data_IF_788875935643
#
_entry.id   IF_788875935643
#
_cell.length_a   1.000
_cell.length_b   1.000
_cell.length_c   1.000
_cell.angle_alpha   90.00
_cell.angle_beta   90.00
_cell.angle_gamma   90.00
#
_symmetry.space_group_name_H-M   'P 1'
#
loop_
_entity.id
_entity.type
_entity.pdbx_description
1 polymer ?
#
# COMPACT_ATOMS: atom_id res chain seq x y z
N UNK A 1 13.89 23.58 26.24
CA UNK A 1 12.48 23.03 27.19
C UNK A 1 11.78 22.69 25.69
N UNK A 2 11.52 23.57 24.83
CA UNK A 2 10.46 23.51 23.85
C UNK A 2 10.93 22.48 22.46
N UNK A 3 12.10 22.33 22.18
CA UNK A 3 12.98 21.59 21.41
C UNK A 3 13.31 20.25 21.74
N UNK A 4 13.13 19.69 23.50
CA UNK A 4 13.18 18.68 23.91
C UNK A 4 11.76 18.61 24.18
N UNK A 5 11.01 18.92 24.28
CA UNK A 5 9.27 18.21 24.55
C UNK A 5 9.03 17.77 22.89
N UNK A 6 9.41 18.87 21.74
CA UNK A 6 9.04 18.75 20.50
C UNK A 6 9.40 16.75 19.82
N UNK A 7 10.92 16.70 20.82
CA UNK A 7 11.71 15.74 20.22
C UNK A 7 11.49 14.65 21.09
N UNK A 8 10.79 14.58 22.24
CA UNK A 8 9.77 14.07 22.80
C UNK A 8 8.94 13.20 22.50
N UNK A 9 7.97 14.28 21.62
CA UNK A 9 7.15 13.73 21.35
C UNK A 9 7.38 13.29 20.02
N UNK A 10 8.34 13.43 19.20
CA UNK A 10 8.57 12.56 17.57
C UNK A 10 8.95 11.70 18.21
N UNK A 11 9.57 11.25 19.04
CA UNK A 11 10.31 10.04 19.58
C UNK A 11 8.78 8.94 20.37
N UNK A 12 8.34 9.75 21.07
CA UNK A 12 6.94 8.75 21.39
C UNK A 12 6.29 8.33 20.60
N UNK A 13 5.90 10.04 19.77
CA UNK A 13 4.92 9.51 18.11
C UNK A 13 5.90 8.06 17.09
N UNK A 14 7.13 7.97 17.27
CA UNK A 14 7.73 7.07 16.38
C UNK A 14 7.65 5.63 17.16
N UNK A 15 7.66 5.62 18.71
CA UNK A 15 7.27 4.42 19.38
C UNK A 15 6.36 4.08 19.30
N UNK A 16 5.20 4.70 19.40
CA UNK A 16 3.16 4.73 19.74
C UNK A 16 3.04 4.64 18.24
N UNK A 17 3.72 4.85 17.22
CA UNK A 17 2.99 4.57 15.53
C UNK A 17 4.43 3.76 15.22
N UNK A 18 4.64 2.24 15.59
CA UNK A 18 5.46 1.60 14.66
C UNK A 18 4.99 1.67 13.45
N UNK A 19 6.07 2.54 12.32
CA UNK A 19 5.96 2.55 11.17
C UNK A 19 4.57 1.85 10.80
N UNK A 20 3.79 2.32 9.89
CA UNK A 20 2.70 2.09 9.27
C UNK A 20 3.10 1.27 8.05
N UNK A 21 3.20 -0.35 8.01
CA UNK A 21 3.73 -0.57 6.73
C UNK A 21 2.59 -0.74 5.68
N UNK A 22 2.47 0.46 5.24
CA UNK A 22 1.41 1.23 4.04
C UNK A 22 2.33 1.05 2.55
N UNK A 23 2.90 -0.04 1.91
CA UNK A 23 3.58 -0.32 0.83
C UNK A 23 2.83 0.56 -0.37
N UNK A 24 1.82 1.45 -0.32
CA UNK A 24 0.56 2.19 -1.32
C UNK A 24 0.35 2.76 0.01
N UNK A 25 0.19 4.29 -0.21
CA UNK A 25 -0.25 5.33 0.16
C UNK A 25 -2.07 5.68 0.26
N UNK A 26 -2.33 5.86 1.20
CA UNK A 26 -4.23 5.66 0.80
C UNK A 26 -4.42 7.02 -0.15
N UNK A 27 -3.30 7.81 -1.07
CA UNK A 27 -3.58 8.35 -2.23
C UNK A 27 -3.11 7.25 -3.47
N UNK A 28 -2.11 6.59 -2.69
CA UNK A 28 -2.29 5.03 -4.34
C UNK A 28 -3.29 4.66 -4.78
N UNK A 29 -4.12 3.77 -3.51
CA UNK A 29 -4.91 3.40 -3.12
C UNK A 29 -5.93 4.25 -3.79
N UNK A 30 -6.58 5.35 -3.72
CA UNK A 30 -7.59 6.44 -4.74
C UNK A 30 -7.29 6.27 -5.91
N UNK A 31 -6.01 6.16 -6.35
CA UNK A 31 -5.79 6.22 -8.05
C UNK A 31 -5.99 5.12 -8.38
N UNK A 32 -5.56 4.13 -7.76
CA UNK A 32 -6.20 2.47 -8.29
C UNK A 32 -7.58 2.60 -7.93
N UNK A 33 -8.69 3.03 -7.36
CA UNK A 33 -9.29 2.89 -7.01
C UNK A 33 -10.33 3.59 -8.52
N UNK A 34 -9.77 5.39 -8.87
CA UNK A 34 -10.13 5.72 -9.58
C UNK A 34 -10.11 5.51 -11.40
N UNK A 35 -8.88 4.27 -11.39
CA UNK A 35 -8.18 3.80 -12.51
C UNK A 35 -9.43 2.60 -12.52
N UNK A 36 -10.26 1.96 -11.99
CA UNK A 36 -11.02 1.33 -11.70
C UNK A 36 -12.76 1.59 -12.44
N UNK A 37 -12.96 2.82 -11.54
CA UNK A 37 -13.82 3.37 -11.71
C UNK A 37 -14.03 4.22 -12.90
N UNK A 38 -13.29 4.45 -13.74
CA UNK A 38 -13.24 5.07 -14.94
C UNK A 38 -12.82 4.14 -16.28
N UNK A 39 -12.90 3.02 -15.85
CA UNK A 39 -13.10 1.40 -16.81
C UNK A 39 -14.08 0.28 -16.07
N UNK A 40 -15.32 0.96 -15.56
CA UNK A 40 -16.37 0.00 -15.21
C UNK A 40 -16.81 -0.96 -16.41
N UNK A 41 -16.79 -0.35 -17.87
CA UNK A 41 -16.85 -1.61 -19.05
C UNK A 41 -16.40 -2.73 -18.63
N UNK A 42 -14.83 -2.70 -18.45
CA UNK A 42 -14.41 -3.91 -18.09
C UNK A 42 -14.75 -5.20 -17.10
N UNK A 43 -15.94 -4.65 -16.11
CA UNK A 43 -16.02 -5.25 -14.73
C UNK A 43 -17.44 -5.72 -14.88
N UNK A 44 -17.86 -7.30 -14.77
CA UNK A 44 -19.17 -7.45 -14.81
C UNK A 44 -20.25 -6.78 -14.77
N UNK A 45 -21.38 -6.77 -15.33
CA UNK A 45 -22.43 -5.48 -15.51
C UNK A 45 -22.88 -4.96 -13.82
N UNK A 46 -23.25 -5.94 -12.88
CA UNK A 46 -23.84 -6.01 -11.99
C UNK A 46 -22.44 -5.24 -10.64
N UNK A 47 -21.62 -5.38 -10.94
CA UNK A 47 -20.61 -4.67 -10.33
C UNK A 47 -20.46 -3.71 -10.68
N UNK A 48 -20.23 -3.10 -12.10
CA UNK A 48 -19.91 -2.33 -12.25
C UNK A 48 -21.17 -0.91 -12.23
N UNK A 49 -22.52 -1.07 -11.98
CA UNK A 49 -23.41 -0.61 -11.36
C UNK A 49 -23.37 -0.41 -10.24
N UNK A 50 -23.10 -0.98 -9.43
CA UNK A 50 -22.68 -0.70 -7.89
C UNK A 50 -21.85 0.34 -8.00
N UNK A 51 -20.93 0.28 -8.72
CA UNK A 51 -19.58 1.12 -8.02
C UNK A 51 -20.09 2.51 -8.89
N UNK A 52 -20.88 2.43 -10.14
CA UNK A 52 -20.87 3.65 -10.48
C UNK A 52 -22.19 4.58 -9.83
N UNK A 53 -23.32 3.57 -8.75
CA UNK A 53 -24.14 4.14 -8.24
C UNK A 53 -23.25 4.55 -6.81
N UNK A 54 -22.21 4.42 -5.97
CA UNK A 54 -21.69 4.02 -4.94
C UNK A 54 -19.97 4.17 -5.03
N UNK A 55 -19.43 5.18 -6.15
CA UNK A 55 -18.22 5.11 -6.31
C UNK A 55 -17.70 5.90 -4.60
N UNK A 56 -18.04 6.46 -4.19
CA UNK A 56 -17.61 7.16 -3.01
C UNK A 56 -17.37 6.06 -1.66
N UNK A 57 -18.13 5.22 -1.27
CA UNK A 57 -18.30 3.88 -0.81
C UNK A 57 -17.33 2.99 -1.13
N UNK A 58 -17.10 2.74 -2.39
CA UNK A 58 -16.05 2.11 -2.54
C UNK A 58 -14.65 3.13 -2.73
N UNK A 59 -14.32 3.71 -3.22
CA UNK A 59 -13.26 4.66 -2.65
C UNK A 59 -12.80 4.47 -0.98
N UNK A 60 -13.68 4.72 -0.28
CA UNK A 60 -13.66 5.06 1.27
C UNK A 60 -12.88 3.21 1.31
N UNK A 61 -13.39 2.55 0.79
CA UNK A 61 -13.17 1.18 0.93
C UNK A 61 -11.74 0.42 0.86
N UNK A 62 -11.26 1.30 -0.37
CA UNK A 62 -10.16 1.40 -0.81
C UNK A 62 -8.70 1.98 0.13
N UNK A 63 -9.10 2.98 1.10
CA UNK A 63 -8.24 3.08 1.95
C UNK A 63 -8.39 2.81 3.41
N UNK A 64 -9.68 1.98 3.35
CA UNK A 64 -10.19 1.87 4.96
C UNK A 64 -8.92 0.31 5.87
N UNK A 65 -9.00 -0.42 4.53
CA UNK A 65 -7.94 -1.20 5.65
C UNK A 65 -6.64 -0.20 6.71
N UNK A 66 -6.34 0.58 5.80
CA UNK A 66 -5.11 1.50 6.09
C UNK A 66 -5.46 2.55 7.93
N UNK A 67 -6.40 2.54 7.48
CA UNK A 67 -7.08 3.38 9.19
C UNK A 67 -7.30 2.60 9.65
N UNK A 68 -7.51 1.51 9.66
CA UNK A 68 -7.18 0.53 11.19
C UNK A 68 -6.76 -0.08 12.29
N UNK A 69 -5.92 0.89 12.75
CA UNK A 69 -4.89 0.90 13.16
C UNK A 69 -4.32 -0.09 14.52
N UNK A 70 -4.92 -1.00 14.64
CA UNK A 70 -4.90 -1.62 15.50
C UNK A 70 -3.70 -3.15 15.74
N UNK A 71 -2.88 -2.76 14.76
CA UNK A 71 -1.67 -4.06 14.19
C UNK A 71 -1.48 -4.60 15.37
N UNK A 72 -1.18 -4.27 16.66
CA UNK A 72 -0.53 -5.14 17.83
C UNK A 72 -1.46 -5.78 18.92
N UNK A 73 -2.50 -5.44 18.96
CA UNK A 73 -3.82 -6.36 19.53
C UNK A 73 -4.72 -7.51 19.46
N UNK A 74 -4.95 -6.47 17.95
CA UNK A 74 -5.71 -8.61 17.45
C UNK A 74 -4.90 -9.18 17.06
N UNK A 75 -5.63 -10.56 18.10
CA UNK A 75 -5.23 -12.05 17.64
C UNK A 75 -4.66 -12.53 15.94
N UNK A 76 -3.40 -12.57 15.88
CA UNK A 76 -2.70 -12.39 14.43
C UNK A 76 -3.63 -13.03 13.39
N UNK A 77 -4.74 -13.59 13.24
CA UNK A 77 -5.61 -14.15 12.68
C UNK A 77 -6.55 -12.94 12.28
N UNK A 78 -6.38 -11.72 13.15
CA UNK A 78 -7.74 -11.04 12.52
C UNK A 78 -7.19 -9.17 12.00
N UNK A 79 -5.49 -9.31 11.10
CA UNK A 79 -4.76 -8.54 10.55
C UNK A 79 -5.95 -8.09 9.71
N UNK A 80 -6.13 -6.42 9.49
CA UNK A 80 -6.78 -5.48 8.31
C UNK A 80 -6.15 -6.23 6.93
N UNK A 81 -5.06 -6.39 6.92
CA UNK A 81 -4.43 -7.28 5.75
C UNK A 81 -4.21 -8.40 5.26
N UNK A 82 -5.83 -8.93 5.79
CA UNK A 82 -5.94 -10.45 5.44
C UNK A 82 -6.97 -11.01 5.03
N UNK A 83 -7.19 -11.76 3.88
CA UNK A 83 -8.12 -12.12 2.88
C UNK A 83 -8.98 -12.28 3.27
N UNK A 84 -9.56 -13.14 4.33
CA UNK A 84 -10.68 -12.94 5.18
C UNK A 84 -11.05 -12.29 5.74
N UNK A 85 -10.20 -11.02 6.48
CA UNK A 85 -11.17 -10.18 6.86
C UNK A 85 -11.73 -9.21 5.99
N UNK A 86 -11.16 -9.19 4.64
CA UNK A 86 -11.60 -8.89 3.37
C UNK A 86 -13.23 -9.09 2.98
N UNK A 87 -12.72 -10.35 2.93
CA UNK A 87 -14.27 -10.84 2.58
C UNK A 87 -15.48 -11.29 3.50
N UNK A 88 -15.20 -11.02 4.97
CA UNK A 88 -15.78 -10.73 5.76
C UNK A 88 -16.72 -9.26 5.76
N UNK A 89 -15.71 -8.09 5.18
CA UNK A 89 -15.89 -7.09 5.33
C UNK A 89 -17.14 -6.92 3.97
N UNK A 90 -17.05 -7.65 3.05
CA UNK A 90 -17.96 -8.06 1.84
C UNK A 90 -19.09 -8.31 2.08
N UNK A 91 -18.90 -10.21 2.73
CA UNK A 91 -20.00 -10.78 2.49
C UNK A 91 -21.33 -10.23 3.77
N UNK A 92 -20.43 -9.84 4.65
CA UNK A 92 -21.53 -8.95 5.46
C UNK A 92 -22.13 -7.76 5.40
N UNK A 93 -22.16 -7.39 3.90
CA UNK A 93 -22.76 -6.02 3.73
C UNK A 93 -24.05 -6.31 3.63
N UNK A 94 -24.95 -5.05 4.24
CA UNK A 94 -26.29 -5.56 4.40
C UNK A 94 -27.21 -4.51 3.46
N UNK A 95 -26.06 -3.32 3.10
CA UNK A 95 -26.35 -2.26 1.84
C UNK A 95 -25.60 -2.00 0.77
N UNK A 96 -26.06 -2.06 -0.38
CA UNK A 96 -25.50 -1.42 -1.86
C UNK A 96 -23.96 -0.38 -1.54
N UNK A 97 -24.49 0.55 -0.90
CA UNK A 97 -23.26 1.36 -0.14
C UNK A 97 -21.90 0.88 0.37
N UNK A 98 -22.35 -0.36 1.54
CA UNK A 98 -21.52 -1.14 1.68
C UNK A 98 -21.08 -2.51 1.30
N UNK A 99 -22.03 -3.04 0.23
CA UNK A 99 -21.17 -3.72 -0.81
C UNK A 99 -19.69 -3.21 -1.72
N UNK A 100 -20.35 -1.70 -1.77
CA UNK A 100 -19.39 -1.21 -2.91
C UNK A 100 -18.06 -1.17 -2.06
N UNK A 101 -18.79 -0.36 -0.98
CA UNK A 101 -16.94 -0.32 0.14
C UNK A 101 -16.02 -1.53 0.25
N UNK A 102 -16.93 -2.82 0.67
CA UNK A 102 -16.44 -3.72 0.57
C UNK A 102 -15.43 -4.55 -0.49
N UNK A 103 -16.31 -4.38 -1.08
CA UNK A 103 -15.19 -4.64 -2.88
C UNK A 103 -14.16 -3.53 -3.08
N UNK A 104 -14.53 -2.09 -2.81
CA UNK A 104 -13.02 -0.79 -2.47
C UNK A 104 -12.19 -1.75 -1.47
N UNK A 105 -12.47 -2.62 -0.20
CA UNK A 105 -11.56 -3.12 0.82
C UNK A 105 -10.82 -4.51 -0.05
N UNK A 106 -11.39 -5.00 -0.81
CA UNK A 106 -10.90 -6.58 -1.58
C UNK A 106 -9.93 -5.52 -2.64
N UNK A 107 -10.60 -4.49 -3.42
CA UNK A 107 -9.51 -4.10 -4.21
C UNK A 107 -8.09 -3.52 -3.80
N UNK A 108 -8.30 -2.83 -2.33
CA UNK A 108 -6.80 -2.28 -1.44
C UNK A 108 -6.01 -3.89 -1.47
N UNK A 109 -6.55 -4.95 -0.95
CA UNK A 109 -5.42 -6.34 -0.49
C UNK A 109 -5.03 -6.76 -2.18
N UNK A 110 -5.93 -6.55 -3.07
CA UNK A 110 -5.17 -6.91 -3.94
C UNK A 110 -4.28 -6.17 -4.56
N UNK A 111 -4.30 -4.38 -4.87
CA UNK A 111 -3.38 -3.48 -4.76
C UNK A 111 -2.18 -3.95 -3.65
N UNK A 112 -2.18 -4.80 -2.40
CA UNK A 112 -1.06 -4.84 -1.66
C UNK A 112 -0.15 -5.89 -2.43
N UNK A 113 -0.96 -6.81 -2.48
CA UNK A 113 -0.35 -8.00 -2.91
C UNK A 113 0.53 -7.95 -4.40
N UNK A 114 0.72 -6.45 -5.22
CA UNK A 114 1.82 -5.95 -5.75
C UNK A 114 3.11 -5.19 -5.25
N UNK A 115 2.09 -4.27 -3.84
CA UNK A 115 3.03 -3.36 -3.33
C UNK A 115 4.49 -4.01 -2.68
N UNK A 116 3.65 -5.34 -1.91
CA UNK A 116 4.29 -6.39 -0.62
C UNK A 116 5.12 -7.29 -1.44
N UNK A 117 5.15 -7.63 -2.48
CA UNK A 117 5.61 -8.88 -3.00
C UNK A 117 7.02 -8.11 -4.07
N UNK A 118 6.37 -7.24 -4.82
CA UNK A 118 7.40 -6.54 -5.69
C UNK A 118 7.74 -5.26 -5.63
N UNK A 119 7.12 -4.55 -5.36
CA UNK A 119 7.65 -2.54 -5.16
C UNK A 119 8.27 -2.27 -4.54
N UNK A 120 8.42 -2.95 -3.36
CA UNK A 120 8.71 -2.73 -1.55
C UNK A 120 9.97 -3.96 -1.58
N UNK A 121 9.85 -4.53 -1.90
CA UNK A 121 11.15 -5.73 -1.92
C UNK A 121 12.05 -5.40 -2.80
N UNK A 122 12.04 -5.15 -3.83
CA UNK A 122 12.89 -4.30 -4.79
C UNK A 122 13.46 -3.61 -4.01
N UNK A 123 12.66 -2.05 -3.69
CA UNK A 123 13.18 -1.18 -3.09
C UNK A 123 14.56 -1.43 -1.79
N UNK A 124 13.93 -2.46 -1.28
CA UNK A 124 14.59 -2.55 0.17
C UNK A 124 16.32 -3.00 -0.43
N UNK A 125 16.08 -3.89 -1.29
CA UNK A 125 17.42 -4.59 -2.25
C UNK A 125 18.44 -3.41 -2.65
N UNK A 126 17.81 -2.32 -3.37
CA UNK A 126 18.70 -1.71 -3.91
C UNK A 126 18.93 -0.22 -2.97
N UNK A 127 18.38 -0.04 -1.80
CA UNK A 127 18.43 1.05 -1.02
C UNK A 127 19.21 0.60 0.05
N UNK A 128 20.03 1.79 0.92
CA UNK A 128 20.99 1.00 1.94
C UNK A 128 19.73 1.26 3.30
N UNK A 129 18.36 1.81 3.40
CA UNK A 129 17.86 2.02 4.88
C UNK A 129 17.80 0.76 5.67
N UNK A 130 17.89 1.26 6.82
CA UNK A 130 17.29 0.05 8.11
C UNK A 130 15.59 -0.16 7.63
N UNK A 131 15.25 -1.24 8.12
CA UNK A 131 13.38 -1.55 7.80
C UNK A 131 12.75 -0.88 7.91
N UNK A 132 13.24 0.38 8.35
CA UNK A 132 11.98 0.91 9.00
C UNK A 132 12.27 2.88 8.21
N UNK A 133 12.90 2.98 7.90
CA UNK A 133 12.72 4.35 7.16
C UNK A 133 12.87 4.04 5.68
N UNK A 134 13.05 2.95 5.13
CA UNK A 134 13.04 2.70 3.46
C UNK A 134 11.46 2.83 3.30
N UNK A 135 10.50 1.77 3.49
CA UNK A 135 8.95 1.43 3.81
C UNK A 135 8.04 3.13 3.46
N UNK A 136 8.46 3.72 3.98
CA UNK A 136 7.61 4.85 4.29
C UNK A 136 8.21 6.06 3.21
N UNK A 137 9.47 6.16 3.63
CA UNK A 137 10.13 6.60 2.11
C UNK A 137 9.58 6.43 0.81
N UNK A 138 9.86 5.17 0.26
CA UNK A 138 9.72 4.62 -0.97
C UNK A 138 8.11 4.83 -1.16
N UNK A 139 6.79 4.78 -0.65
CA UNK A 139 5.60 5.19 -0.51
C UNK A 139 5.31 6.80 -1.04
N UNK A 140 5.95 7.09 -0.24
CA UNK A 140 5.66 9.07 -0.23
C UNK A 140 6.58 9.28 -1.90
N UNK A 141 7.44 8.83 -1.86
CA UNK A 141 8.44 8.70 -3.10
C UNK A 141 7.18 8.81 -4.49
N UNK A 142 6.16 7.83 -4.26
CA UNK A 142 5.72 7.61 -5.49
C UNK A 142 4.50 7.66 -5.64
N UNK A 143 3.75 8.50 -4.35
CA UNK A 143 3.03 9.52 -4.39
C UNK A 143 3.27 10.69 -4.75
N UNK A 144 4.54 11.37 -4.81
CA UNK A 144 5.16 12.66 -5.72
C UNK A 144 5.58 12.44 -7.34
N UNK A 145 5.04 11.47 -7.59
CA UNK A 145 4.92 11.29 -9.21
C UNK A 145 3.97 10.99 -9.82
N UNK A 146 2.66 10.45 -8.88
CA UNK A 146 1.33 10.90 -9.05
C UNK A 146 0.63 12.30 -9.17
N UNK A 147 1.22 13.36 -8.86
CA UNK A 147 1.24 14.82 -9.32
C UNK A 147 -0.35 15.00 -8.03
N UNK A 148 -0.36 16.57 -7.92
CA UNK A 148 -1.46 17.27 -6.85
C UNK A 148 -2.77 16.96 -7.00
N UNK A 149 -3.09 16.14 -8.20
CA UNK A 149 -4.77 16.25 -8.07
C UNK A 149 -4.95 15.07 -7.37
N UNK A 150 -4.31 13.82 -7.15
CA UNK A 150 -4.64 12.23 -6.09
C UNK A 150 -4.63 13.27 -4.54
N UNK A 151 -4.02 13.65 -3.91
CA UNK A 151 -4.31 14.40 -2.58
C UNK A 151 -6.00 15.09 -2.22
N UNK A 152 -6.00 16.03 -3.36
CA UNK A 152 -7.77 16.66 -3.58
C UNK A 152 -8.86 16.01 -3.33
N UNK A 153 -9.14 14.73 -4.43
CA UNK A 153 -10.14 13.94 -4.27
C UNK A 153 -9.63 12.74 -2.53
N UNK A 154 -8.43 12.65 -2.52
CA UNK A 154 -8.63 11.73 -1.04
C UNK A 154 -9.14 12.85 -0.08
N UNK A 155 -8.71 13.75 0.24
CA UNK A 155 -8.95 15.01 1.37
C UNK A 155 -10.65 15.12 0.80
N UNK A 156 -11.04 15.39 -0.07
CA UNK A 156 -12.85 15.98 0.34
C UNK A 156 -13.52 14.16 0.29
N UNK A 157 -12.89 13.04 0.18
CA UNK A 157 -13.64 11.55 0.20
C UNK A 157 -13.40 11.71 1.91
N UNK A 158 -12.42 11.93 2.72
CA UNK A 158 -11.99 12.13 3.64
C UNK A 158 -13.38 13.02 4.95
N UNK A 159 -13.54 13.93 4.70
CA UNK A 159 -14.39 14.99 4.49
C UNK A 159 -16.28 14.38 4.79
N UNK A 160 -16.49 13.47 3.67
CA UNK A 160 -17.78 13.00 3.75
C UNK A 160 -18.00 11.97 5.17
N UNK A 161 -19.21 11.43 5.29
CA UNK A 161 -19.91 10.61 6.55
C UNK A 161 -19.43 8.92 5.92
N UNK A 162 -18.77 8.35 6.57
CA UNK A 162 -18.97 7.51 6.28
C UNK A 162 -19.36 6.45 7.72
N UNK A 163 -20.25 7.20 8.41
CA UNK A 163 -20.71 6.40 9.61
C UNK A 163 -21.01 4.70 9.59
N UNK A 164 -22.06 4.43 8.35
CA UNK A 164 -22.41 3.35 8.28
C UNK A 164 -21.31 2.30 8.14
N UNK A 165 -20.26 2.74 6.79
CA UNK A 165 -19.29 1.54 6.77
C UNK A 165 -17.45 1.67 7.80
N UNK A 166 -17.78 2.43 8.90
CA UNK A 166 -16.83 2.78 10.12
C UNK A 166 -17.88 1.77 11.47
N UNK A 167 -18.96 2.05 11.45
CA UNK A 167 -20.00 0.84 11.78
C UNK A 167 -19.57 -0.60 11.50
N UNK A 168 -19.87 -0.35 10.33
CA UNK A 168 -19.87 -2.09 9.41
C UNK A 168 -18.23 -3.00 9.99
N UNK A 169 -17.06 -1.89 9.72
CA UNK A 169 -16.09 -2.42 10.11
C UNK A 169 -15.35 -2.90 11.84
N UNK A 170 -16.50 -2.28 12.57
CA UNK A 170 -16.50 -2.33 13.68
C UNK A 170 -17.23 -3.35 14.67
N UNK A 171 -18.02 -3.84 13.79
CA UNK A 171 -18.51 -4.98 14.05
C UNK A 171 -17.38 -6.16 13.61
N UNK A 172 -16.82 -6.07 12.98
CA UNK A 172 -16.29 -7.56 11.99
C UNK A 172 -14.87 -7.80 12.71
N UNK A 173 -14.07 -6.39 12.92
CA UNK A 173 -13.44 -5.99 13.65
C UNK A 173 -12.75 -6.40 14.77
N UNK A 174 -14.10 -6.82 15.48
CA UNK A 174 -13.82 -6.75 17.09
C UNK A 174 -13.16 -5.52 17.94
N UNK A 175 -12.99 -5.93 19.59
CA UNK A 175 -13.05 -4.45 20.36
C UNK A 175 -11.99 -4.93 20.52
N UNK A 176 -10.75 -3.86 19.59
CA UNK A 176 -9.66 -3.42 19.59
C UNK A 176 -9.38 -2.26 20.92
N UNK A 177 -8.51 -1.72 21.83
CA UNK A 177 -8.26 -0.93 22.47
C UNK A 177 -8.94 0.23 22.36
N UNK A 178 -9.17 0.55 21.24
CA UNK A 178 -9.63 1.96 20.79
C UNK A 178 -10.87 1.88 19.44
N UNK A 179 -11.99 2.39 20.07
CA UNK A 179 -13.07 2.74 18.94
C UNK A 179 -12.77 2.83 17.81
N UNK A 180 -13.69 2.30 16.46
CA UNK A 180 -12.61 2.47 15.32
C UNK A 180 -12.81 4.47 15.14
N UNK A 181 -14.01 4.93 15.74
CA UNK A 181 -14.26 6.36 15.47
C UNK A 181 -12.68 7.13 16.44
N UNK A 182 -12.23 6.84 17.47
CA UNK A 182 -10.53 6.96 17.98
C UNK A 182 -9.78 6.87 16.62
N UNK A 183 -9.81 5.55 16.08
CA UNK A 183 -8.50 5.69 15.11
C UNK A 183 -9.17 6.04 13.92
N UNK A 184 -10.10 6.39 13.47
CA UNK A 184 -10.73 7.28 12.38
C UNK A 184 -9.64 8.60 12.58
N UNK A 185 -10.05 9.02 13.86
CA UNK A 185 -9.47 10.65 14.21
C UNK A 185 -8.17 10.58 14.53
N UNK A 186 -7.21 9.22 14.84
CA UNK A 186 -5.72 9.33 14.24
C UNK A 186 -5.77 9.53 13.22
N UNK A 187 -6.00 8.57 12.15
CA UNK A 187 -5.73 8.41 10.53
C UNK A 187 -6.48 10.17 10.32
N UNK A 188 -7.41 10.64 10.60
CA UNK A 188 -7.68 12.00 9.85
C UNK A 188 -6.20 12.49 10.87
N UNK A 189 -6.10 12.73 11.48
CA UNK A 189 -4.70 13.54 12.01
C UNK A 189 -3.75 12.88 11.08
N UNK A 190 -3.03 11.84 11.27
CA UNK A 190 -2.39 11.31 10.41
C UNK A 190 -1.97 11.62 8.21
N UNK A 191 -2.99 11.89 8.24
CA UNK A 191 -3.71 12.00 6.74
C UNK A 191 -3.36 13.13 6.44
N UNK A 192 -3.99 13.92 7.77
CA UNK A 192 -3.41 15.83 7.86
C UNK A 192 -1.56 16.11 7.41
N UNK A 193 -1.57 15.20 8.58
CA UNK A 193 0.32 15.74 8.56
C UNK A 193 1.06 15.27 7.23
N UNK A 194 0.36 13.93 6.75
CA UNK A 194 1.23 13.36 5.14
C UNK A 194 0.64 14.63 4.43
N UNK A 195 -0.46 14.99 4.14
CA UNK A 195 -1.04 15.91 2.82
C UNK A 195 -0.43 17.61 3.81
N UNK A 196 0.07 17.75 4.74
CA UNK A 196 0.32 18.78 5.12
C UNK A 196 1.59 19.79 4.16
N UNK A 197 1.63 20.94 3.82
CA UNK A 197 2.71 21.36 2.78
C UNK A 197 3.94 21.39 3.46
N UNK A 198 4.29 21.57 4.96
CA UNK A 198 5.69 21.01 5.62
C UNK A 198 5.96 19.16 5.14
N UNK A 199 5.05 18.87 5.21
CA UNK A 199 5.60 17.28 5.00
C UNK A 199 5.92 16.51 3.39
N UNK A 200 4.80 17.45 2.49
CA UNK A 200 5.01 17.29 1.35
C UNK A 200 6.46 18.00 0.38
N UNK A 201 6.93 19.50 1.10
CA UNK A 201 8.22 20.16 1.18
C UNK A 201 9.07 19.25 1.45
N UNK A 202 8.66 18.75 2.39
CA UNK A 202 10.24 17.97 3.20
C UNK A 202 10.39 16.61 2.55
N UNK A 203 9.49 16.15 1.78
CA UNK A 203 9.67 14.99 0.97
C UNK A 203 9.60 15.26 -0.06
N UNK A 204 9.61 16.24 -1.16
CA UNK A 204 10.19 16.54 -2.04
C UNK A 204 11.94 17.19 -2.05
N UNK A 205 11.79 17.84 -0.80
CA UNK A 205 13.25 18.29 -0.52
C UNK A 205 14.33 16.48 -0.57
N UNK A 206 13.64 15.76 0.27
CA UNK A 206 14.01 14.33 0.72
C UNK A 206 14.48 13.60 -1.16
N UNK A 207 13.20 14.08 -1.99
CA UNK A 207 12.71 13.53 -3.05
C UNK A 207 13.85 13.99 -4.34
N UNK A 208 14.58 15.50 -4.41
CA UNK A 208 15.13 15.81 -5.18
C UNK A 208 16.44 15.54 -4.98
N UNK A 209 16.85 15.46 -3.55
CA UNK A 209 18.12 15.36 -2.45
C UNK A 209 18.38 13.49 -2.53
N UNK A 210 17.51 12.52 -3.30
CA UNK A 210 17.49 11.35 -3.46
C UNK A 210 18.68 10.73 -4.24
N UNK A 211 19.83 10.01 -3.92
CA UNK A 211 20.92 9.56 -4.97
C UNK A 211 20.16 8.49 -5.82
N UNK A 212 19.05 8.07 -5.41
CA UNK A 212 18.15 7.05 -6.07
C UNK A 212 16.83 7.10 -7.18
N UNK A 213 17.33 6.89 -8.94
CA UNK A 213 16.00 7.22 -9.63
C UNK A 213 15.03 6.43 -9.31
N UNK A 214 13.76 6.90 -8.92
CA UNK A 214 12.57 6.01 -9.80
C UNK A 214 12.18 6.78 -11.04
N UNK A 215 12.49 5.25 -11.58
CA UNK A 215 11.81 5.25 -13.05
C UNK A 215 10.41 5.37 -13.40
N UNK A 216 9.20 6.43 -13.80
CA UNK A 216 8.15 6.71 -14.21
C UNK A 216 7.63 5.29 -14.64
N UNK A 217 8.31 4.52 -15.66
CA UNK A 217 8.52 3.09 -16.13
C UNK A 217 7.87 2.23 -14.94
N UNK A 218 8.28 2.22 -14.02
CA UNK A 218 8.39 0.97 -13.01
C UNK A 218 7.32 1.24 -11.93
N UNK A 219 7.00 2.52 -11.86
CA UNK A 219 5.73 2.76 -11.00
C UNK A 219 4.47 2.21 -12.23
N UNK A 220 4.64 2.86 -13.53
CA UNK A 220 3.60 2.79 -14.12
C UNK A 220 3.18 1.30 -14.05
N UNK A 221 3.71 0.45 -14.49
CA UNK A 221 4.27 -1.14 -14.38
C UNK A 221 3.46 -1.84 -13.44
N UNK A 222 4.17 -1.30 -11.69
CA UNK A 222 3.71 -1.52 -11.12
C UNK A 222 1.99 -1.50 -10.91
N UNK A 223 1.64 -0.11 -11.28
CA UNK A 223 0.30 0.43 -11.04
C UNK A 223 -0.46 -0.54 -11.78
N UNK A 224 0.00 -0.62 -13.20
CA UNK A 224 -0.94 -1.16 -14.11
C UNK A 224 -1.71 -2.92 -13.30
N UNK A 225 0.01 -3.67 -12.92
CA UNK A 225 -0.37 -4.81 -12.56
C UNK A 225 -0.95 -4.84 -11.47
N UNK A 226 -1.26 -3.91 -10.52
CA UNK A 226 -1.80 -3.47 -9.10
C UNK A 226 -3.61 -3.62 -9.69
N UNK A 227 -3.63 -2.95 -11.19
CA UNK A 227 -5.06 -2.69 -11.32
C UNK A 227 -5.57 -3.43 -12.27
N UNK A 228 -4.76 -4.92 -13.08
CA UNK A 228 -5.46 -5.80 -12.98
C UNK A 228 -5.59 -6.88 -12.23
N UNK A 229 -4.77 -6.98 -11.20
CA UNK A 229 -5.36 -7.93 -9.95
C UNK A 229 -6.49 -7.57 -9.28
N UNK A 230 -7.01 -6.08 -8.95
CA UNK A 230 -7.92 -5.97 -8.69
C UNK A 230 -9.10 -6.44 -9.66
N UNK A 231 -8.73 -6.13 -10.76
CA UNK A 231 -9.78 -6.23 -12.24
C UNK A 231 -10.15 -7.72 -11.83
N UNK A 232 -9.08 -8.61 -11.37
CA UNK A 232 -9.18 -9.77 -11.53
C UNK A 232 -9.81 -10.23 -10.37
N UNK A 233 -10.07 -9.95 -8.94
CA UNK A 233 -10.45 -10.16 -8.01
C UNK A 233 -11.60 -9.83 -7.60
N UNK A 234 -12.57 -8.37 -8.17
CA UNK A 234 -13.48 -8.10 -8.47
C UNK A 234 -14.48 -9.03 -9.62
N UNK A 235 -13.24 -9.80 -10.60
CA UNK A 235 -14.56 -10.22 -11.56
C UNK A 235 -14.85 -11.77 -11.36
N UNK A 236 -13.56 -12.45 -10.78
CA UNK A 236 -13.86 -14.06 -9.97
C UNK A 236 -13.73 -14.25 -8.81
N UNK A 237 -14.61 -14.48 -7.73
CA UNK A 237 -14.50 -14.73 -6.57
C UNK A 237 -13.02 -16.01 -6.07
N UNK A 238 -13.00 -16.60 -6.56
CA UNK A 238 -11.70 -17.71 -7.15
C UNK A 238 -10.22 -17.29 -7.75
N UNK A 239 -10.08 -15.92 -7.98
CA UNK A 239 -9.08 -15.42 -8.75
C UNK A 239 -7.62 -15.80 -7.76
N UNK A 240 -6.85 -16.75 -9.05
CA UNK A 240 -5.29 -16.40 -8.60
C UNK A 240 -5.15 -15.94 -7.51
N UNK A 241 -5.13 -14.32 -7.69
CA UNK A 241 -4.85 -13.10 -6.69
C UNK A 241 -4.53 -13.61 -4.88
N UNK A 242 -6.21 -14.27 -4.93
CA UNK A 242 -6.06 -14.52 -3.45
C UNK A 242 -5.93 -15.74 -2.75
N UNK A 243 -4.89 -16.11 -3.59
CA UNK A 243 -3.65 -17.28 -2.88
C UNK A 243 -2.29 -16.71 -2.50
N UNK A 244 -2.36 -14.90 -3.01
CA UNK A 244 -1.26 -14.65 -2.86
C UNK A 244 -1.29 -13.63 -1.10
N UNK A 245 -0.32 -13.78 -0.37
CA UNK A 245 -0.10 -12.80 0.10
C UNK A 245 -0.29 -11.34 0.51
N UNK A 246 -1.18 -10.67 0.75
CA UNK A 246 -1.30 -8.84 0.80
C UNK A 246 0.12 -8.54 1.59
N UNK A 247 0.32 -9.00 3.13
CA UNK A 247 1.05 -8.54 3.68
C UNK A 247 2.62 -8.43 2.93
N UNK A 248 2.67 -9.37 2.33
CA UNK A 248 4.33 -9.72 1.84
C UNK A 248 4.79 -10.14 2.53
N UNK A 249 4.74 -10.79 3.87
CA UNK A 249 6.03 -10.99 4.69
C UNK A 249 7.34 -11.72 4.61
N UNK A 250 6.86 -12.82 3.76
CA UNK A 250 8.08 -13.55 2.97
C UNK A 250 8.68 -12.77 2.31
N UNK A 251 8.63 -12.15 1.02
CA UNK A 251 8.95 -11.37 0.18
C UNK A 251 10.09 -10.31 0.90
N UNK A 252 9.26 -9.57 2.22
CA UNK A 252 9.75 -8.66 2.70
C UNK A 252 11.05 -9.10 3.76
N UNK A 253 10.61 -10.61 3.91
CA UNK A 253 12.06 -10.83 4.54
C UNK A 253 13.23 -11.46 3.99
N UNK A 254 12.60 -11.79 2.60
CA UNK A 254 13.71 -12.31 1.59
C UNK A 254 14.47 -11.38 0.95
N UNK A 255 14.11 -10.00 0.77
CA UNK A 255 14.36 -9.03 0.19
C UNK A 255 16.01 -8.19 0.93
N UNK A 256 16.06 -8.33 2.67
CA UNK A 256 17.41 -8.79 3.23
C UNK A 256 18.54 -9.52 3.10
N UNK A 257 17.94 -10.85 2.65
CA UNK A 257 19.25 -12.10 2.53
C UNK A 257 19.34 -11.70 0.81
N UNK A 258 18.93 -11.17 0.55
CA UNK A 258 19.41 -11.19 -1.26
C UNK A 258 19.87 -9.90 -1.10
N UNK A 259 19.77 -8.64 -0.54
CA UNK A 259 20.78 -7.82 -0.48
C UNK A 259 21.78 -8.00 0.43
N UNK A 260 21.86 -8.69 1.69
CA UNK A 260 23.25 -9.02 2.18
C UNK A 260 24.27 -10.19 1.45
N UNK A 261 23.61 -10.32 -0.03
CA UNK A 261 23.96 -11.80 -0.71
C UNK A 261 24.71 -10.74 -1.35
N UNK A 262 23.90 -9.61 -2.17
CA UNK A 262 24.25 -8.71 -3.11
C UNK A 262 25.66 -8.10 -2.30
N UNK A 263 25.46 -7.20 -1.54
CA UNK A 263 27.22 -6.68 -0.58
C UNK A 263 28.44 -7.72 -0.10
N UNK A 264 28.09 -8.88 -0.49
CA UNK A 264 29.17 -9.88 -0.34
C UNK A 264 29.97 -9.85 -1.65
N UNK A 265 29.22 -10.10 -2.98
CA UNK A 265 29.79 -10.51 -4.25
C UNK A 265 29.83 -9.38 -4.94
N UNK A 266 29.95 -8.17 -4.72
CA UNK A 266 30.62 -7.09 -5.83
C UNK A 266 30.61 -5.91 -4.88
N UNK A 267 30.47 -6.15 -3.30
CA UNK A 267 30.76 -4.87 -3.02
C UNK A 267 29.89 -3.94 -2.67
N UNK A 268 30.03 -2.84 -1.79
CA UNK A 268 28.36 -1.67 -1.86
C UNK A 268 28.37 -0.64 -2.60
N UNK A 269 28.83 -0.39 -3.66
CA UNK A 269 28.67 0.78 -4.51
C UNK A 269 28.48 -0.04 -6.21
N UNK A 270 28.07 -1.16 -6.47
CA UNK A 270 27.53 -1.58 -7.75
C UNK A 270 25.95 -1.28 -8.08
N UNK A 271 25.66 -0.59 -8.12
CA UNK A 271 24.05 -0.46 -8.06
C UNK A 271 23.54 -0.90 -9.64
N UNK A 272 24.37 -1.11 -10.94
CA UNK A 272 23.58 -1.67 -11.99
C UNK A 272 23.10 -3.39 -11.15
N UNK A 273 24.24 -3.76 -9.98
CA UNK A 273 24.44 -5.06 -9.62
C UNK A 273 22.83 -5.24 -8.96
N UNK A 274 22.97 -4.51 -8.05
CA UNK A 274 21.84 -4.46 -6.97
C UNK A 274 20.74 -4.29 -7.97
N UNK A 275 20.42 -3.15 -8.74
CA UNK A 275 19.03 -3.26 -9.51
C UNK A 275 18.60 -4.33 -10.01
N UNK A 276 19.64 -5.23 -11.25
CA UNK A 276 19.37 -6.37 -11.71
C UNK A 276 19.14 -7.58 -11.13
N UNK A 277 19.66 -7.76 -9.28
CA UNK A 277 19.05 -8.53 -8.32
C UNK A 277 18.17 -9.00 -7.88
N UNK A 278 17.77 -7.25 -7.80
CA UNK A 278 16.66 -6.50 -7.17
C UNK A 278 14.91 -6.94 -8.17
N UNK A 279 15.74 -6.92 -9.43
CA UNK A 279 14.63 -6.78 -10.76
C UNK A 279 14.54 -8.54 -10.97
N UNK A 280 15.52 -9.20 -10.65
CA UNK A 280 15.52 -10.34 -11.10
C UNK A 280 14.47 -11.49 -9.70
N UNK A 281 14.58 -11.08 -8.83
CA UNK A 281 13.54 -11.83 -8.08
C UNK A 281 12.79 -11.14 -7.22
N UNK A 282 12.25 -9.65 -7.64
CA UNK A 282 11.46 -8.66 -7.14
C UNK A 282 10.45 -8.45 -8.50
N UNK A 283 10.89 -8.20 -9.34
CA UNK A 283 10.65 -7.18 -10.71
C UNK A 283 9.51 -7.63 -10.96
N UNK A 284 8.73 -7.19 -11.76
CA UNK A 284 7.41 -8.28 -13.12
C UNK A 284 8.00 -8.76 -13.96
N UNK A 285 7.26 -9.59 -14.04
CA UNK A 285 7.47 -10.26 -15.11
C UNK A 285 7.59 -9.41 -16.49
N UNK A 286 6.19 -8.92 -16.66
CA UNK A 286 6.53 -7.55 -17.78
C UNK A 286 7.48 -6.65 -18.28
N UNK A 287 8.43 -6.58 -16.99
CA UNK A 287 9.28 -5.10 -16.82
C UNK A 287 10.59 -6.42 -17.43
N UNK A 288 10.29 -7.96 -17.08
CA UNK A 288 11.78 -8.37 -17.83
C UNK A 288 11.48 -8.88 -18.91
N UNK A 289 10.80 -8.72 -19.69
CA UNK A 289 10.35 -9.42 -21.27
C UNK A 289 11.22 -8.27 -21.65
N UNK A 290 12.51 -8.51 -22.24
CA UNK A 290 13.36 -7.31 -22.96
C UNK A 290 14.40 -6.80 -22.76
N UNK A 291 14.96 -6.98 -21.21
CA UNK A 291 15.81 -6.96 -20.80
C UNK A 291 16.56 -8.37 -20.91
N UNK A 292 17.94 -8.31 -21.58
CA UNK A 292 19.03 -9.29 -21.34
C UNK A 292 19.12 -9.60 -20.10
N UNK A 293 18.75 -10.75 -19.31
CA UNK A 293 18.85 -11.51 -18.23
C UNK A 293 20.73 -12.03 -18.32
N UNK A 294 21.29 -10.98 -17.65
CA UNK A 294 21.89 -11.19 -17.03
C UNK A 294 22.31 -12.17 -16.05
N UNK A 295 22.33 -13.58 -16.49
CA UNK A 295 22.30 -14.64 -16.11
C UNK A 295 22.44 -14.58 -14.02
N UNK A 296 21.76 -14.34 -13.33
CA UNK A 296 22.02 -14.07 -11.99
C UNK A 296 23.18 -15.70 -11.60
N UNK A 297 24.26 -14.56 -11.90
CA UNK A 297 25.44 -15.96 -11.06
C UNK A 297 24.71 -16.90 -10.01
N UNK A 298 25.21 -18.10 -10.53
CA UNK A 298 24.48 -19.52 -9.60
C UNK A 298 24.72 -19.06 -8.32
N UNK A 299 23.75 -19.01 -6.98
CA UNK A 299 24.02 -18.80 -5.84
C UNK A 299 24.64 -19.91 -5.38
N UNK A 300 25.80 -20.17 -4.17
CA UNK A 300 26.46 -21.06 -4.14
C UNK A 300 25.91 -21.56 -2.89
N UNK A 301 25.65 -22.77 -3.42
CA UNK A 301 25.29 -23.73 -2.36
C UNK A 301 25.34 -23.81 -0.98
#
# INVERSE_FOLDING_TARGET
MKFAVAFALVALAALLFPEMLHAWTPGTHIVLGERILGSLELLPRAIADLLRAFPYDYLYGNIAADTTMAKKFAPADRHCHAWHVGMEVRDLADSDALRAFGLGYMSHLAADVVAHNHYVPRQLVVTSSTRSMGHTYWESRAETVLGEAVPKAARELIRLDHGAADQHLERILSPTIFSVSTNRKLFRGMVRVANSRTWQFGMQVASDQSRWELSEELIGANLDQATANIRSVLRDEASDVLRLDPNGEGAILRSKDVRREALVGRGRRDREWLSALADAQFGLPALAAGKVVVDPPRLKD
#
